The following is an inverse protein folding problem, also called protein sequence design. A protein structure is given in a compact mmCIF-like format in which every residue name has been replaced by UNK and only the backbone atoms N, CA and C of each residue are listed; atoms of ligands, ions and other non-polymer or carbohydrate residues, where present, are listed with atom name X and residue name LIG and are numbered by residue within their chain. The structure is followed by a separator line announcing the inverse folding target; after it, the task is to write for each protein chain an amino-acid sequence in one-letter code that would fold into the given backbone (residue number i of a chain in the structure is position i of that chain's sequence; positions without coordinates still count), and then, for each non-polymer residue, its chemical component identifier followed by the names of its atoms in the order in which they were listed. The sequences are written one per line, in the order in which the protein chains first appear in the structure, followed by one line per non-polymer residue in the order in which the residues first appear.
data_IF_410074140172
#
_entry.id   IF_410074140172
#
_cell.length_a   1.000
_cell.length_b   1.000
_cell.length_c   1.000
_cell.angle_alpha   90.00
_cell.angle_beta   90.00
_cell.angle_gamma   90.00
#
_symmetry.space_group_name_H-M   'P 1'
#
loop_
_entity.id
_entity.type
_entity.pdbx_description
1 polymer ?
#
# COMPACT_ATOMS: atom_id res chain seq x y z
N UNK A 1 -2.49 10.71 -59.29
CA UNK A 1 -2.47 12.54 -57.32
C UNK A 1 -2.70 11.31 -56.67
N UNK A 2 -2.07 11.19 -55.72
CA UNK A 2 -2.74 10.39 -54.46
C UNK A 2 -3.14 11.43 -53.78
N UNK A 3 -4.63 11.35 -53.17
CA UNK A 3 -5.32 12.36 -52.48
C UNK A 3 -5.17 11.77 -50.82
N UNK A 4 -4.41 12.72 -50.25
CA UNK A 4 -3.92 13.00 -48.61
C UNK A 4 -5.27 13.05 -48.53
N UNK A 5 -6.24 12.60 -47.61
CA UNK A 5 -7.29 13.15 -46.35
C UNK A 5 -6.56 14.19 -44.94
N UNK A 6 -7.32 14.66 -44.61
CA UNK A 6 -7.21 15.41 -43.41
C UNK A 6 -7.49 14.98 -42.00
N UNK A 7 -6.81 14.25 -41.02
CA UNK A 7 -7.62 13.90 -40.13
C UNK A 7 -7.82 14.60 -39.09
N UNK A 8 -9.17 14.61 -38.50
CA UNK A 8 -9.75 15.13 -37.75
C UNK A 8 -10.15 14.06 -36.54
N UNK A 9 -10.04 14.89 -35.25
CA UNK A 9 -9.69 13.87 -34.09
C UNK A 9 -10.15 12.68 -33.89
N UNK A 10 -11.28 12.03 -34.47
CA UNK A 10 -11.21 10.97 -34.73
C UNK A 10 -11.94 10.65 -36.04
N UNK A 11 -10.11 9.93 -36.88
CA UNK A 11 -10.25 9.08 -38.45
C UNK A 11 -10.80 10.73 -39.27
N UNK A 12 -10.56 10.21 -40.38
CA UNK A 12 -10.10 11.25 -41.28
C UNK A 12 -11.81 12.40 -41.92
N UNK A 13 -11.20 12.93 -42.32
CA UNK A 13 -12.82 13.99 -42.81
C UNK A 13 -13.57 13.32 -43.94
N UNK A 14 -14.48 13.52 -42.61
CA UNK A 14 -15.68 12.58 -43.82
C UNK A 14 -16.64 13.39 -45.15
N UNK A 15 -15.79 14.71 -44.92
CA UNK A 15 -16.52 15.50 -45.68
C UNK A 15 -15.86 15.61 -47.31
N UNK A 16 -14.50 15.71 -47.28
CA UNK A 16 -13.31 15.23 -47.96
C UNK A 16 -13.55 13.79 -48.40
N UNK A 17 -13.60 12.77 -47.93
CA UNK A 17 -14.10 11.64 -48.28
C UNK A 17 -15.02 11.42 -49.33
N UNK A 18 -16.37 12.11 -48.82
CA UNK A 18 -17.15 12.08 -49.46
C UNK A 18 -17.39 12.21 -50.82
N UNK A 19 -16.94 13.80 -51.00
CA UNK A 19 -16.01 14.22 -51.76
C UNK A 19 -15.66 13.34 -53.31
N UNK A 20 -14.40 12.93 -52.51
CA UNK A 20 -13.16 12.01 -53.39
C UNK A 20 -14.36 10.57 -54.20
N UNK A 21 -15.39 9.98 -53.02
CA UNK A 21 -16.53 9.23 -53.63
C UNK A 21 -16.86 9.55 -54.44
N UNK A 22 -17.72 10.77 -54.33
CA UNK A 22 -18.74 11.51 -55.35
C UNK A 22 -18.00 11.71 -56.30
N UNK A 23 -16.70 12.00 -56.63
CA UNK A 23 -15.75 12.62 -57.87
C UNK A 23 -15.37 10.86 -58.40
N UNK A 24 -14.81 10.11 -57.95
CA UNK A 24 -14.86 8.32 -58.39
C UNK A 24 -15.75 7.68 -58.75
N UNK A 25 -17.35 8.20 -58.30
CA UNK A 25 -18.25 7.64 -58.87
C UNK A 25 -19.03 8.73 -60.45
N UNK A 26 -18.55 9.83 -60.22
CA UNK A 26 -18.43 10.24 -61.15
C UNK A 26 -17.73 9.66 -62.58
N UNK A 27 -16.62 10.06 -62.24
CA UNK A 27 -15.30 9.42 -63.23
C UNK A 27 -16.01 8.04 -63.41
N UNK A 28 -16.31 7.03 -62.78
CA UNK A 28 -17.14 5.72 -62.96
C UNK A 28 -17.95 5.56 -63.91
N UNK A 29 -19.13 6.69 -63.20
CA UNK A 29 -20.30 6.86 -64.60
C UNK A 29 -20.20 7.29 -65.92
N UNK A 30 -19.21 8.56 -65.82
CA UNK A 30 -18.83 8.75 -67.29
C UNK A 30 -17.91 7.56 -67.87
N UNK A 31 -17.28 7.19 -67.49
CA UNK A 31 -16.17 5.79 -68.13
C UNK A 31 -17.34 5.06 -68.50
N UNK A 32 -18.79 4.67 -67.86
CA UNK A 32 -19.63 3.60 -68.35
C UNK A 32 -20.45 4.39 -69.51
N UNK A 33 -20.66 5.69 -69.54
CA UNK A 33 -21.48 6.31 -70.54
C UNK A 33 -20.68 6.24 -71.88
N UNK A 34 -19.38 6.52 -71.74
CA UNK A 34 -19.07 6.72 -72.75
C UNK A 34 -18.79 5.07 -73.75
N UNK A 35 -18.38 3.94 -73.04
CA UNK A 35 -18.40 2.51 -72.99
C UNK A 35 -19.41 2.37 -73.70
N UNK A 36 -21.01 2.65 -72.90
CA UNK A 36 -22.59 2.57 -73.51
C UNK A 36 -22.31 2.98 -75.55
N UNK A 37 -21.68 4.77 -75.25
CA UNK A 37 -22.14 5.60 -76.61
C UNK A 37 -21.05 4.66 -77.74
N UNK A 38 -19.58 3.92 -77.38
CA UNK A 38 -19.16 3.47 -78.57
C UNK A 38 -19.58 1.82 -78.52
N UNK A 39 -20.31 1.33 -77.72
CA UNK A 39 -20.93 0.13 -78.23
C UNK A 39 -22.20 0.40 -78.89
N UNK A 40 -22.63 1.64 -78.86
CA UNK A 40 -23.34 1.58 -80.01
C UNK A 40 -23.38 2.34 -81.07
N UNK A 41 -21.87 2.65 -81.37
CA UNK A 41 -21.59 3.26 -82.36
C UNK A 41 -20.82 2.06 -83.50
N UNK A 42 -20.65 0.68 -82.47
CA UNK A 42 -20.21 -0.62 -83.18
C UNK A 42 -21.43 -0.75 -83.37
N UNK A 43 -22.55 -1.28 -82.92
CA UNK A 43 -23.91 -2.18 -83.09
C UNK A 43 -24.50 -0.83 -84.98
N UNK A 44 -25.07 0.15 -84.69
CA UNK A 44 -24.61 0.99 -85.88
C UNK A 44 -23.82 0.72 -87.23
N UNK A 45 -22.66 0.53 -87.23
CA UNK A 45 -21.94 0.43 -87.84
C UNK A 45 -21.86 -1.13 -88.77
N UNK A 46 -22.09 -2.05 -87.43
CA UNK A 46 -22.43 -3.65 -88.04
C UNK A 46 -23.84 -3.60 -88.35
N UNK A 47 -24.84 -2.80 -88.11
CA UNK A 47 -25.96 -3.28 -89.08
C UNK A 47 -25.82 -2.45 -90.60
N UNK A 48 -24.70 -1.29 -90.43
CA UNK A 48 -24.94 -0.28 -92.06
C UNK A 48 -23.99 -1.53 -92.36
N UNK A 49 -23.49 -2.18 -92.18
CA UNK A 49 -22.54 -3.71 -93.01
C UNK A 49 -23.50 -4.63 -93.25
N UNK A 50 -23.96 -5.28 -92.28
CA UNK A 50 -25.82 -5.67 -92.72
C UNK A 50 -26.55 -5.34 -94.02
N UNK A 51 -26.97 -3.98 -93.52
CA UNK A 51 -27.52 -3.21 -94.61
C UNK A 51 -26.72 -3.14 -96.44
N UNK A 52 -25.60 -3.07 -96.41
CA UNK A 52 -24.69 -2.62 -97.19
C UNK A 52 -24.65 -4.62 -98.21
N UNK A 53 -24.24 -5.08 -97.38
CA UNK A 53 -24.24 -6.53 -97.77
C UNK A 53 -25.50 -6.92 -98.26
N UNK A 54 -26.96 -6.81 -97.80
CA UNK A 54 -28.38 -7.27 -97.96
C UNK A 54 -28.23 -6.25 -99.62
N UNK A 55 -28.18 -4.84 -99.56
CA UNK A 55 -28.10 -4.21 -100.96
C UNK A 55 -27.34 -4.56 -102.48
N UNK A 56 -25.83 -5.30 -101.71
CA UNK A 56 -24.79 -6.37 -102.34
C UNK A 56 -25.85 -7.54 -102.89
N UNK A 57 -26.26 -8.12 -102.00
CA UNK A 57 -26.93 -9.65 -102.23
C UNK A 57 -28.67 -9.09 -103.49
N UNK A 58 -29.30 -7.78 -102.99
CA UNK A 58 -30.08 -7.82 -103.45
C UNK A 58 -29.84 -7.16 -105.38
N UNK A 59 -29.01 -6.33 -105.26
CA UNK A 59 -28.24 -6.12 -106.67
C UNK A 59 -27.60 -7.53 -107.75
N UNK A 60 -26.73 -8.52 -106.74
CA UNK A 60 -26.50 -9.45 -107.30
C UNK A 60 -27.60 -10.62 -107.95
N UNK A 61 -28.46 -10.65 -107.13
CA UNK A 61 -29.85 -11.39 -107.78
C UNK A 61 -30.43 -10.48 -108.77
N UNK A 62 -31.15 -8.99 -108.53
CA UNK A 62 -31.30 -8.17 -109.73
C UNK A 62 -30.60 -8.35 -110.81
N UNK A 63 -28.80 -8.97 -110.72
CA UNK A 63 -28.01 -9.07 -111.78
C UNK A 63 -28.66 -10.75 -112.36
N UNK A 64 -28.44 -11.33 -111.85
CA UNK A 64 -28.88 -12.67 -112.05
C UNK A 64 -29.86 -12.39 -112.73
N UNK A 65 -31.43 -12.40 -112.05
CA UNK A 65 -32.61 -12.36 -113.31
C UNK A 65 -32.55 -11.61 -114.44
N UNK A 66 -32.24 -10.61 -114.65
CA UNK A 66 -31.79 -9.82 -115.82
C UNK A 66 -31.13 -10.68 -116.40
N UNK A 67 -29.96 -11.12 -116.42
CA UNK A 67 -29.64 -12.29 -117.04
C UNK A 67 -30.42 -13.32 -117.50
N UNK A 68 -31.59 -14.11 -116.55
CA UNK A 68 -32.35 -15.15 -116.94
C UNK A 68 -33.00 -14.45 -117.89
N UNK A 69 -33.92 -13.23 -117.60
CA UNK A 69 -34.73 -12.89 -118.40
C UNK A 69 -34.05 -12.37 -119.70
N UNK A 70 -32.79 -12.29 -119.86
CA UNK A 70 -31.85 -11.59 -121.23
C UNK A 70 -31.79 -13.59 -121.96
N UNK A 71 -31.35 -14.35 -121.26
CA UNK A 71 -31.87 -15.69 -121.58
C UNK A 71 -32.77 -16.58 -122.21
N UNK A 72 -33.74 -15.98 -121.69
CA UNK A 72 -35.13 -16.54 -122.09
C UNK A 72 -35.19 -15.39 -123.32
N UNK A 73 -35.45 -14.06 -123.27
CA UNK A 73 -35.52 -13.46 -123.88
C UNK A 73 -34.74 -13.55 -125.39
N UNK A 74 -33.27 -13.81 -125.55
CA UNK A 74 -32.65 -14.57 -126.60
C UNK A 74 -33.21 -15.94 -127.17
N UNK A 75 -33.40 -16.86 -126.43
CA UNK A 75 -33.94 -18.24 -126.54
C UNK A 75 -35.87 -18.26 -126.78
N UNK A 76 -36.11 -16.80 -126.77
CA UNK A 76 -37.28 -16.94 -127.02
C UNK A 76 -37.23 -15.99 -128.70
N UNK A 77 -36.40 -15.45 -128.23
CA UNK A 77 -36.07 -14.78 -129.99
C UNK A 77 -35.49 -15.89 -131.11
N UNK A 78 -34.85 -16.64 -130.38
CA UNK A 78 -34.32 -18.15 -131.28
C UNK A 78 -35.59 -18.88 -132.14
N UNK A 79 -36.37 -18.21 -132.80
CA UNK A 79 -36.06 -18.60 -134.19
C UNK A 79 -35.33 -18.19 -135.10
N UNK A 80 -34.78 -18.44 -136.13
CA UNK A 80 -33.70 -17.97 -136.89
C UNK A 80 -33.94 -16.80 -137.55
N UNK A 81 -33.87 -15.69 -136.67
CA UNK A 81 -33.98 -14.61 -137.25
C UNK A 81 -32.45 -14.00 -136.21
N UNK A 82 -31.28 -14.05 -137.17
CA UNK A 82 -30.25 -13.36 -136.75
C UNK A 82 -30.49 -11.78 -136.59
N UNK A 83 -30.00 -11.08 -135.68
CA UNK A 83 -29.87 -9.29 -135.54
C UNK A 83 -30.06 -8.79 -137.34
N UNK A 84 -28.86 -9.31 -137.67
CA UNK A 84 -28.62 -8.86 -139.01
C UNK A 84 -30.36 -8.87 -140.20
N UNK A 85 -31.16 -9.98 -139.60
CA UNK A 85 -32.36 -9.61 -140.56
C UNK A 85 -33.33 -8.76 -140.23
N UNK A 86 -33.10 -7.73 -139.38
CA UNK A 86 -33.95 -6.55 -138.80
C UNK A 86 -33.53 -5.20 -139.56
N UNK A 87 -32.10 -5.61 -140.28
CA UNK A 87 -32.04 -4.40 -141.10
C UNK A 87 -30.57 -3.70 -140.07
N UNK A 88 -29.05 -3.35 -140.51
CA UNK A 88 -27.81 -3.18 -140.19
C UNK A 88 -28.01 -2.19 -139.09
N UNK A 89 -28.93 -1.23 -138.90
CA UNK A 89 -29.52 -0.38 -137.96
C UNK A 89 -29.23 -0.71 -136.43
N UNK A 90 -30.56 -1.83 -136.58
CA UNK A 90 -31.58 -2.10 -135.62
C UNK A 90 -30.42 -2.92 -135.19
N UNK A 91 -29.87 -3.87 -135.66
CA UNK A 91 -28.48 -5.27 -134.86
C UNK A 91 -27.73 -3.74 -133.89
N UNK A 92 -27.54 -2.75 -135.04
CA UNK A 92 -25.86 -2.50 -134.19
C UNK A 92 -26.60 -1.40 -132.81
N UNK A 93 -27.64 -0.60 -132.73
CA UNK A 93 -28.32 -0.24 -131.92
C UNK A 93 -28.14 -1.17 -130.29
N UNK A 94 -28.89 -2.78 -130.91
CA UNK A 94 -29.04 -3.96 -129.91
C UNK A 94 -27.87 -4.37 -129.38
N UNK A 95 -26.48 -4.52 -130.05
CA UNK A 95 -25.40 -4.41 -130.02
C UNK A 95 -25.10 -3.64 -129.06
N UNK A 96 -25.23 -2.75 -129.25
CA UNK A 96 -24.55 -1.14 -128.35
C UNK A 96 -25.13 -1.46 -127.25
N UNK A 97 -26.55 -1.89 -126.99
CA UNK A 97 -27.27 -1.45 -125.75
C UNK A 97 -27.24 -2.97 -124.85
N UNK A 98 -27.35 -4.10 -125.56
CA UNK A 98 -26.31 -5.05 -124.71
C UNK A 98 -24.62 -4.70 -124.16
N UNK A 99 -23.75 -4.49 -124.96
CA UNK A 99 -22.52 -3.80 -124.63
C UNK A 99 -22.53 -2.64 -123.48
N UNK A 100 -23.43 -2.01 -123.79
CA UNK A 100 -23.84 -0.95 -122.43
C UNK A 100 -24.33 -1.37 -121.41
N UNK A 101 -25.09 -2.20 -121.44
CA UNK A 101 -25.56 -3.28 -120.25
C UNK A 101 -24.66 -3.93 -119.15
N UNK A 102 -23.71 -4.24 -120.49
CA UNK A 102 -22.69 -5.44 -119.78
C UNK A 102 -21.76 -4.60 -118.72
N UNK A 103 -21.63 -3.39 -119.87
CA UNK A 103 -20.62 -2.31 -118.95
C UNK A 103 -21.30 -1.75 -117.44
N UNK A 104 -22.65 -1.45 -117.49
CA UNK A 104 -23.36 -0.93 -116.47
C UNK A 104 -23.25 -2.12 -115.02
N UNK A 105 -23.57 -3.43 -115.68
CA UNK A 105 -23.20 -4.48 -114.64
C UNK A 105 -22.12 -4.42 -114.36
N UNK A 106 -21.28 -4.76 -114.90
CA UNK A 106 -19.49 -4.65 -114.58
C UNK A 106 -18.94 -3.42 -113.45
N UNK A 107 -19.40 -2.13 -114.23
CA UNK A 107 -19.28 -1.28 -113.17
C UNK A 107 -20.09 -1.24 -111.83
N UNK A 108 -21.57 -1.71 -111.64
CA UNK A 108 -21.85 -1.71 -110.34
C UNK A 108 -21.42 -2.95 -109.23
N UNK A 109 -20.99 -3.96 -110.03
CA UNK A 109 -19.89 -4.86 -109.49
C UNK A 109 -19.14 -4.35 -108.82
N UNK A 110 -18.14 -4.02 -109.63
CA UNK A 110 -16.65 -3.16 -109.08
C UNK A 110 -17.05 -1.98 -107.94
N UNK A 111 -18.44 -1.36 -108.05
CA UNK A 111 -18.62 -0.10 -107.20
C UNK A 111 -19.29 -0.83 -105.80
N UNK A 112 -20.09 -2.21 -105.86
CA UNK A 112 -20.47 -2.94 -104.82
C UNK A 112 -19.24 -3.69 -104.15
N UNK A 113 -18.02 -3.57 -104.56
CA UNK A 113 -16.72 -4.90 -104.18
C UNK A 113 -16.10 -3.60 -103.29
N UNK A 114 -15.67 -2.46 -103.66
CA UNK A 114 -14.91 -1.34 -103.37
C UNK A 114 -15.79 -1.19 -102.01
N UNK A 115 -17.03 -0.27 -102.11
CA UNK A 115 -18.13 -0.22 -100.74
C UNK A 115 -18.02 -1.41 -99.54
N UNK A 116 -17.53 -2.75 -100.34
CA UNK A 116 -17.55 -3.75 -99.36
C UNK A 116 -16.22 -3.77 -98.29
N UNK A 117 -15.27 -3.37 -99.63
CA UNK A 117 -13.83 -3.24 -98.92
C UNK A 117 -13.22 -2.27 -98.17
N UNK A 118 -13.80 -0.97 -98.65
CA UNK A 118 -14.03 0.27 -97.57
C UNK A 118 -14.68 -0.39 -96.21
N UNK A 119 -15.79 -0.74 -96.28
CA UNK A 119 -16.45 -0.82 -94.80
C UNK A 119 -15.51 -1.94 -94.11
N UNK A 120 -15.51 -3.04 -94.61
CA UNK A 120 -14.50 -3.85 -93.79
C UNK A 120 -13.43 -3.35 -93.22
N UNK A 121 -12.46 -2.53 -94.09
CA UNK A 121 -11.10 -1.89 -94.19
C UNK A 121 -11.25 -0.82 -92.67
N UNK A 122 -12.69 0.18 -92.79
CA UNK A 122 -13.05 0.62 -91.99
C UNK A 122 -13.41 0.43 -90.52
N UNK A 123 -14.32 -0.80 -90.15
CA UNK A 123 -14.67 -1.58 -89.52
C UNK A 123 -13.22 -2.31 -88.65
N UNK A 124 -12.15 -2.51 -89.70
CA UNK A 124 -11.00 -3.49 -88.80
C UNK A 124 -10.14 -2.06 -88.03
N UNK A 125 -10.42 -1.18 -88.73
CA UNK A 125 -9.17 0.06 -88.31
C UNK A 125 -10.09 0.23 -86.76
N UNK A 126 -11.49 0.35 -87.02
CA UNK A 126 -12.36 0.89 -85.63
C UNK A 126 -12.17 -0.20 -84.20
N UNK A 127 -11.83 -1.42 -84.91
CA UNK A 127 -11.94 -2.58 -83.49
C UNK A 127 -10.37 -2.48 -83.00
N UNK A 128 -9.16 -2.73 -83.83
CA UNK A 128 -8.11 -2.62 -83.77
C UNK A 128 -7.50 -1.00 -82.58
N UNK A 129 -8.79 0.07 -83.00
CA UNK A 129 -8.40 1.21 -82.20
C UNK A 129 -8.74 1.43 -80.50
N UNK A 130 -10.40 0.18 -80.45
CA UNK A 130 -11.38 0.02 -79.60
C UNK A 130 -10.71 -0.93 -78.85
N UNK A 131 -9.82 -1.73 -79.48
CA UNK A 131 -9.06 -2.98 -78.88
C UNK A 131 -7.40 -2.37 -77.55
N UNK A 132 -6.90 -1.30 -78.84
CA UNK A 132 -5.83 -0.96 -77.75
C UNK A 132 -6.25 0.02 -76.85
N UNK A 133 -7.44 0.84 -77.15
CA UNK A 133 -7.64 1.90 -76.09
C UNK A 133 -8.43 1.21 -74.84
N UNK A 134 -8.76 0.13 -75.44
CA UNK A 134 -9.22 -0.70 -74.08
C UNK A 134 -7.77 -1.10 -72.97
N UNK A 135 -6.97 -1.87 -74.07
CA UNK A 135 -5.49 -2.11 -73.50
C UNK A 135 -4.98 -1.36 -72.58
N UNK A 136 -5.04 -0.07 -73.40
CA UNK A 136 -3.91 1.05 -72.76
C UNK A 136 -4.94 1.57 -71.27
N UNK A 137 -6.14 1.62 -71.46
CA UNK A 137 -6.84 2.56 -70.42
C UNK A 137 -6.65 0.97 -68.91
N UNK A 138 -6.76 0.29 -69.25
CA UNK A 138 -6.53 -1.34 -68.34
C UNK A 138 -5.18 -0.88 -67.89
N UNK A 139 -3.72 -1.22 -68.70
CA UNK A 139 -2.96 -1.08 -68.14
C UNK A 139 -2.26 -0.29 -67.47
N UNK A 140 -3.21 0.93 -67.52
CA UNK A 140 -3.19 2.54 -67.15
C UNK A 140 -3.75 2.40 -65.43
N UNK A 141 -4.69 1.79 -65.55
CA UNK A 141 -5.49 1.37 -64.17
C UNK A 141 -5.06 0.63 -63.22
N UNK A 142 -4.48 -1.13 -64.32
CA UNK A 142 -4.00 -1.56 -62.82
C UNK A 142 -2.54 -1.39 -62.14
N UNK A 143 -1.83 0.06 -63.00
CA UNK A 143 -0.41 0.26 -62.45
C UNK A 143 -0.95 1.08 -61.76
N UNK A 144 -2.13 2.52 -61.74
CA UNK A 144 -2.80 3.41 -60.88
C UNK A 144 -2.85 2.56 -59.44
N UNK A 145 -3.87 1.03 -59.37
CA UNK A 145 -4.72 0.03 -58.39
C UNK A 145 -2.76 -0.08 -57.61
N UNK A 146 -1.80 -0.70 -58.63
CA UNK A 146 -0.79 -1.36 -57.81
C UNK A 146 0.23 -0.65 -56.79
N UNK A 147 -0.13 1.10 -57.74
CA UNK A 147 0.91 1.81 -56.88
C UNK A 147 -0.07 2.46 -55.72
N UNK A 148 -1.46 2.81 -55.62
CA UNK A 148 -2.12 3.63 -54.84
C UNK A 148 -2.21 1.95 -53.40
N UNK A 149 -1.98 1.18 -53.96
CA UNK A 149 -2.11 -0.68 -52.46
C UNK A 149 -0.65 -0.61 -52.36
N UNK A 150 0.29 -0.18 -52.84
CA UNK A 150 1.96 0.13 -52.18
C UNK A 150 1.76 0.67 -51.63
N UNK A 151 1.63 2.28 -51.50
CA UNK A 151 1.50 3.56 -50.75
C UNK A 151 0.69 2.87 -49.79
N UNK A 152 -0.66 2.65 -50.08
CA UNK A 152 -1.66 2.16 -48.53
C UNK A 152 -0.40 1.35 -47.85
N UNK A 153 -0.16 0.75 -48.15
CA UNK A 153 0.66 -0.69 -47.49
C UNK A 153 1.66 -0.11 -46.35
N UNK A 154 2.73 1.07 -47.45
CA UNK A 154 3.39 1.58 -46.78
C UNK A 154 3.10 2.43 -45.93
N UNK A 155 2.57 3.41 -45.80
CA UNK A 155 1.38 3.98 -44.74
C UNK A 155 1.20 3.33 -43.66
N UNK A 156 0.18 1.91 -43.78
CA UNK A 156 -0.25 1.40 -42.92
C UNK A 156 1.09 0.62 -41.63
N UNK A 157 2.18 0.21 -42.37
CA UNK A 157 3.62 -0.33 -41.65
C UNK A 157 4.04 0.73 -41.08
N UNK A 158 4.09 2.01 -41.59
CA UNK A 158 4.66 3.55 -41.45
C UNK A 158 4.13 3.55 -39.66
N UNK A 159 2.83 3.49 -39.64
CA UNK A 159 1.74 3.40 -38.81
C UNK A 159 1.88 2.85 -37.40
N UNK A 160 2.27 1.68 -38.01
CA UNK A 160 2.24 0.06 -37.35
C UNK A 160 3.76 0.67 -36.08
N UNK A 161 4.74 0.85 -37.24
CA UNK A 161 6.27 1.09 -36.28
C UNK A 161 5.90 2.66 -35.60
N UNK A 162 4.84 3.59 -35.89
CA UNK A 162 5.45 4.76 -35.15
C UNK A 162 4.21 4.26 -33.93
N UNK A 163 3.10 2.97 -33.61
CA UNK A 163 2.37 2.82 -32.41
C UNK A 163 3.24 1.97 -31.97
N UNK A 164 3.58 1.03 -32.22
CA UNK A 164 5.09 0.24 -31.47
C UNK A 164 5.84 1.05 -30.81
N UNK A 165 6.11 1.90 -31.28
CA UNK A 165 7.49 3.07 -30.75
C UNK A 165 6.89 3.54 -29.56
N UNK A 166 5.83 4.51 -29.65
CA UNK A 166 4.53 5.06 -29.05
C UNK A 166 4.59 3.88 -27.64
N UNK A 167 4.14 2.45 -27.52
CA UNK A 167 3.85 1.62 -26.72
C UNK A 167 4.90 1.40 -26.10
N UNK A 168 6.36 1.19 -26.69
CA UNK A 168 7.34 0.43 -26.23
C UNK A 168 8.07 1.80 -25.39
N UNK A 169 7.84 3.01 -25.78
CA UNK A 169 8.30 4.51 -24.96
C UNK A 169 6.95 4.22 -23.34
N UNK A 170 6.12 4.15 -23.56
CA UNK A 170 4.85 4.27 -22.12
C UNK A 170 5.48 3.43 -21.53
N UNK A 171 5.60 2.15 -21.91
CA UNK A 171 5.47 0.86 -21.34
C UNK A 171 7.10 1.32 -20.20
N UNK A 172 8.39 1.38 -20.76
CA UNK A 172 9.43 1.92 -20.35
C UNK A 172 9.03 3.25 -19.11
N UNK A 173 8.52 3.87 -19.77
CA UNK A 173 7.91 5.23 -18.87
C UNK A 173 7.27 4.51 -17.58
N UNK A 174 6.40 4.07 -17.88
CA UNK A 174 5.63 3.20 -16.76
C UNK A 174 6.25 2.38 -15.59
N UNK A 175 7.15 2.08 -16.25
CA UNK A 175 8.60 0.57 -15.73
C UNK A 175 9.33 1.29 -15.16
N UNK A 176 9.84 2.54 -15.29
CA UNK A 176 10.42 3.59 -14.34
C UNK A 176 9.86 4.68 -13.45
N UNK A 177 8.12 4.48 -13.57
CA UNK A 177 8.27 5.45 -12.53
C UNK A 177 7.33 4.37 -11.18
N UNK A 178 7.56 3.11 -11.82
CA UNK A 178 6.74 1.75 -10.82
C UNK A 178 8.12 1.29 -9.98
N UNK A 179 9.46 1.64 -11.32
CA UNK A 179 10.13 0.88 -10.12
C UNK A 179 11.31 2.56 -8.85
N UNK A 180 10.83 3.51 -9.50
CA UNK A 180 11.25 4.92 -8.91
C UNK A 180 10.35 4.41 -7.31
N UNK A 181 9.18 4.20 -7.63
CA UNK A 181 7.83 4.43 -6.52
C UNK A 181 8.53 3.18 -5.42
N UNK A 182 8.82 2.18 -6.15
CA UNK A 182 9.65 1.08 -5.54
C UNK A 182 10.95 0.96 -4.30
N UNK A 183 11.55 1.59 -5.23
CA UNK A 183 12.79 2.38 -4.87
C UNK A 183 12.71 3.52 -3.89
N UNK A 184 11.85 4.47 -3.88
CA UNK A 184 11.54 5.34 -3.16
C UNK A 184 10.88 4.74 -1.34
N UNK A 185 9.99 3.91 -1.78
CA UNK A 185 8.81 3.14 -0.92
C UNK A 185 10.08 2.02 -0.11
N UNK A 186 11.05 1.56 -1.28
CA UNK A 186 11.79 0.60 -0.05
C UNK A 186 12.97 2.25 0.79
N UNK A 187 13.23 2.61 0.47
CA UNK A 187 14.26 4.05 1.49
C UNK A 187 13.46 4.78 1.80
N UNK A 188 11.94 4.83 2.31
CA UNK A 188 11.16 5.25 3.16
C UNK A 188 11.10 4.57 4.38
N UNK A 189 10.91 3.38 3.71
CA UNK A 189 10.75 2.32 5.22
C UNK A 189 12.19 1.68 5.88
N UNK A 190 13.61 1.69 4.49
CA UNK A 190 14.70 1.92 5.90
C UNK A 190 14.70 2.93 6.24
N UNK A 191 14.59 4.21 5.84
CA UNK A 191 14.56 5.48 6.97
C UNK A 191 13.74 5.18 8.34
N UNK A 192 12.62 4.64 8.00
CA UNK A 192 11.32 4.12 9.52
C UNK A 192 12.26 3.54 10.24
N UNK A 193 12.72 2.29 9.95
CA UNK A 193 13.39 1.19 10.62
C UNK A 193 14.50 1.72 11.16
N UNK A 194 15.53 2.32 11.05
CA UNK A 194 16.64 3.04 11.15
C UNK A 194 16.07 4.21 12.63
N UNK A 195 15.02 5.22 12.14
CA UNK A 195 14.52 6.09 13.37
C UNK A 195 13.70 5.42 14.45
N UNK A 196 13.32 3.82 14.45
CA UNK A 196 12.58 3.08 15.16
C UNK A 196 13.81 2.48 15.96
N UNK A 197 14.57 2.20 15.15
CA UNK A 197 15.90 1.43 16.02
C UNK A 197 16.68 2.36 16.85
N UNK A 198 17.08 3.80 16.36
CA UNK A 198 17.66 4.73 17.26
C UNK A 198 16.63 5.03 18.23
N UNK A 199 14.91 5.29 18.52
CA UNK A 199 14.75 5.36 19.29
C UNK A 199 14.27 4.42 20.44
N UNK A 200 14.59 3.00 19.96
CA UNK A 200 14.70 1.53 20.97
C UNK A 200 16.01 2.05 21.65
N UNK A 201 17.18 1.72 21.02
CA UNK A 201 18.14 2.34 21.28
C UNK A 201 18.03 3.36 22.42
N UNK A 202 17.69 4.88 22.30
CA UNK A 202 17.74 5.43 23.24
C UNK A 202 17.09 5.52 24.04
N UNK A 203 15.82 4.54 24.20
CA UNK A 203 14.74 4.79 25.06
C UNK A 203 15.32 3.10 26.62
N UNK A 204 16.08 1.97 25.61
CA UNK A 204 16.81 1.63 26.36
C UNK A 204 18.34 2.00 27.39
N UNK A 205 18.64 2.75 26.66
CA UNK A 205 19.77 3.77 27.21
C UNK A 205 19.39 4.42 28.43
N UNK A 206 17.86 5.33 28.42
CA UNK A 206 17.37 5.77 29.53
C UNK A 206 16.74 5.17 30.38
N UNK A 207 16.77 3.81 30.07
CA UNK A 207 16.23 3.40 31.40
C UNK A 207 17.25 2.55 32.33
N UNK A 208 18.09 1.84 31.37
CA UNK A 208 19.60 1.34 31.82
C UNK A 208 19.95 2.63 33.15
N UNK A 209 20.28 3.87 32.56
CA UNK A 209 20.45 4.38 33.66
C UNK A 209 19.78 4.64 34.61
N UNK A 210 18.43 5.18 34.51
CA UNK A 210 17.43 4.65 35.23
C UNK A 210 17.73 3.84 36.55
N UNK A 211 17.38 2.62 35.79
CA UNK A 211 17.82 1.40 36.68
C UNK A 211 18.88 1.37 37.15
N UNK A 212 20.29 1.86 36.99
CA UNK A 212 21.33 2.02 37.33
C UNK A 212 21.06 2.77 38.50
N UNK A 213 20.40 4.39 38.59
CA UNK A 213 20.10 5.03 39.95
C UNK A 213 19.44 4.50 40.43
N UNK A 214 18.19 3.47 40.44
CA UNK A 214 17.51 2.93 41.73
C UNK A 214 18.42 1.67 42.72
N UNK A 215 19.19 1.14 41.20
CA UNK A 215 20.30 -0.38 41.70
C UNK A 215 21.16 1.12 43.08
N UNK A 216 22.01 2.15 42.90
CA UNK A 216 22.65 2.74 43.42
C UNK A 216 21.52 3.42 44.61
N UNK A 217 20.86 3.67 44.58
CA UNK A 217 19.97 4.32 46.16
C UNK A 217 19.28 3.23 46.76
N UNK A 218 18.99 1.87 46.33
CA UNK A 218 18.92 0.98 47.05
C UNK A 218 20.60 0.32 47.64
N UNK A 219 21.17 0.41 47.12
CA UNK A 219 22.30 -0.05 47.70
C UNK A 219 22.69 0.47 48.87
N UNK A 220 22.82 1.96 48.06
CA UNK A 220 22.85 3.10 49.19
C UNK A 220 21.95 3.14 51.14
N UNK A 221 20.76 2.84 50.40
CA UNK A 221 19.64 2.39 51.91
C UNK A 221 19.91 1.13 52.49
N UNK A 222 20.32 0.24 51.66
CA UNK A 222 20.70 -0.85 52.17
C UNK A 222 22.01 -0.83 53.22
N UNK A 223 22.81 -0.20 52.83
CA UNK A 223 24.31 0.20 53.83
C UNK A 223 24.28 1.09 54.85
N UNK A 224 22.91 2.15 54.63
CA UNK A 224 22.66 3.22 55.58
C UNK A 224 21.66 2.11 56.59
N UNK A 225 20.77 0.89 56.41
CA UNK A 225 20.10 0.32 57.11
C UNK A 225 21.05 -1.01 57.80
N UNK A 226 21.92 -1.29 57.18
CA UNK A 226 23.02 -2.33 58.22
C UNK A 226 24.09 -1.29 58.91
N UNK A 227 24.54 -0.19 58.71
CA UNK A 227 25.15 0.60 59.46
C UNK A 227 24.38 1.58 60.91
N UNK A 228 23.14 1.32 60.77
CA UNK A 228 21.78 1.54 62.27
C UNK A 228 21.48 0.29 62.34
N UNK A 229 21.73 -0.97 61.91
CA UNK A 229 21.92 -1.95 62.89
C UNK A 229 22.93 -2.26 63.85
N UNK A 230 23.68 -2.39 62.66
CA UNK A 230 25.26 -2.05 64.13
C UNK A 230 25.17 -1.32 64.86
N UNK A 231 24.82 0.03 64.69
CA UNK A 231 24.78 0.71 65.73
C UNK A 231 23.99 0.95 66.73
N UNK A 232 22.66 -0.15 66.48
CA UNK A 232 21.45 -0.26 67.27
C UNK A 232 22.03 -1.42 68.41
N UNK A 233 22.61 -2.51 67.50
CA UNK A 233 23.04 -3.32 68.17
C UNK A 233 24.23 -3.18 69.28
N UNK A 234 25.27 -2.52 68.72
CA UNK A 234 26.49 -1.60 69.86
C UNK A 234 25.57 -0.99 70.76
N UNK A 235 24.58 -0.36 70.80
CA UNK A 235 24.07 0.35 71.44
C UNK A 235 24.02 -0.42 72.68
N UNK A 236 22.64 -1.43 71.86
CA UNK A 236 21.91 -2.56 72.65
C UNK A 236 23.20 -3.63 73.97
N UNK A 237 24.34 -3.48 73.47
CA UNK A 237 25.26 -4.52 73.93
C UNK A 237 25.79 -3.29 75.35
N UNK A 238 26.63 -2.29 74.82
CA UNK A 238 26.92 -1.30 75.88
C UNK A 238 25.61 -0.84 76.83
N UNK A 239 24.60 -0.78 76.30
CA UNK A 239 23.32 -0.98 77.43
C UNK A 239 23.25 -1.85 78.32
N UNK A 240 23.24 -2.74 77.65
CA UNK A 240 23.43 -4.22 78.61
C UNK A 240 24.73 -4.19 79.46
N UNK A 241 25.62 -3.60 78.69
CA UNK A 241 27.61 -4.02 79.60
C UNK A 241 27.63 -3.32 80.90
N UNK A 242 26.56 -1.69 80.42
CA UNK A 242 26.11 -0.74 81.71
C UNK A 242 25.29 -1.06 82.70
N UNK A 243 24.43 -1.82 82.26
CA UNK A 243 23.54 -2.50 83.42
C UNK A 243 24.22 -3.67 84.24
N UNK A 244 25.15 -4.30 83.59
CA UNK A 244 25.50 -5.17 84.28
C UNK A 244 26.55 -4.47 85.45
N UNK A 245 27.51 -3.96 84.85
CA UNK A 245 28.51 -3.35 85.70
C UNK A 245 27.67 -2.56 86.76
N UNK A 246 26.37 -1.34 86.75
CA UNK A 246 25.65 -0.98 87.72
C UNK A 246 25.12 -1.89 88.55
N UNK A 247 24.80 -2.68 88.19
CA UNK A 247 24.52 -4.36 89.16
C UNK A 247 25.27 -4.79 90.21
N UNK A 248 26.57 -5.31 89.31
CA UNK A 248 27.57 -5.48 90.07
C UNK A 248 28.12 -4.55 90.99
N UNK A 249 28.36 -3.27 90.84
CA UNK A 249 28.67 -2.20 91.56
C UNK A 249 27.30 -2.44 92.81
N UNK A 250 26.28 -2.03 92.83
CA UNK A 250 25.04 -2.39 93.62
C UNK A 250 25.05 -3.59 94.36
N UNK A 251 25.76 -4.66 93.85
CA UNK A 251 25.39 -5.80 94.68
C UNK A 251 26.38 -5.77 95.58
N UNK A 252 28.27 -5.18 95.16
CA UNK A 252 28.83 -5.25 95.96
C UNK A 252 28.79 -4.01 97.10
N UNK A 253 28.23 -3.10 96.98
CA UNK A 253 27.84 -2.01 97.76
C UNK A 253 26.52 -2.60 98.93
N UNK A 254 25.76 -3.57 98.71
CA UNK A 254 25.10 -4.47 99.47
C UNK A 254 25.43 -5.09 100.17
N UNK A 255 26.14 -5.90 100.00
CA UNK A 255 26.82 -6.86 100.33
C UNK A 255 27.97 -6.19 101.35
N UNK A 256 29.12 -4.80 100.91
CA UNK A 256 29.24 -4.09 101.97
C UNK A 256 28.76 -4.04 103.39
N UNK A 257 27.24 -3.46 102.73
CA UNK A 257 26.59 -2.69 103.76
C UNK A 257 26.03 -3.90 104.49
N UNK A 258 25.60 -5.05 104.15
CA UNK A 258 25.54 -6.40 105.14
C UNK A 258 26.73 -6.43 105.95
N UNK A 259 27.59 -6.77 105.46
CA UNK A 259 28.68 -7.03 105.94
C UNK A 259 29.51 -6.50 107.05
N UNK A 260 29.28 -5.10 106.59
CA UNK A 260 28.99 -3.45 108.07
C UNK A 260 28.10 -3.77 108.86
N UNK A 261 26.91 -4.11 108.69
CA UNK A 261 25.81 -4.51 109.51
C UNK A 261 26.05 -6.13 110.56
N UNK A 262 26.60 -6.74 109.75
CA UNK A 262 27.04 -7.94 110.68
C UNK A 262 28.46 -7.56 111.39
N UNK A 263 28.74 -6.48 111.09
CA UNK A 263 29.97 -6.58 111.59
C UNK A 263 29.50 -5.58 113.41
N UNK A 264 28.66 -4.39 112.89
CA UNK A 264 28.11 -4.17 113.87
C UNK A 264 26.97 -4.71 114.81
N UNK A 265 26.52 -5.25 114.17
CA UNK A 265 25.67 -6.76 115.18
C UNK A 265 26.23 -7.31 116.02
N UNK A 266 27.42 -8.09 115.10
CA UNK A 266 28.30 -8.45 116.21
C UNK A 266 28.98 -8.22 117.15
N UNK A 267 29.22 -6.18 117.31
CA UNK A 267 29.69 -5.27 118.38
C UNK A 267 28.56 -5.52 119.03
N UNK A 268 27.67 -5.21 118.70
CA UNK A 268 26.58 -4.79 119.33
C UNK A 268 26.03 -6.34 120.82
N UNK A 269 26.36 -7.27 119.88
CA UNK A 269 26.20 -8.83 120.54
C UNK A 269 27.01 -8.84 121.84
N UNK A 270 28.40 -8.43 121.26
CA UNK A 270 29.69 -8.50 122.18
C UNK A 270 29.47 -7.45 123.20
N UNK A 271 29.19 -6.69 122.97
CA UNK A 271 29.05 -5.52 123.90
C UNK A 271 27.62 -5.47 124.90
N UNK A 272 26.77 -5.61 124.49
CA UNK A 272 25.56 -6.43 125.14
C UNK A 272 25.77 -7.78 125.79
N UNK A 273 26.83 -8.68 125.59
CA UNK A 273 27.12 -9.71 126.09
C UNK A 273 28.28 -9.52 127.34
N UNK A 274 29.04 -8.68 127.30
CA UNK A 274 30.00 -7.81 128.38
C UNK A 274 29.19 -6.81 128.70
N UNK A 275 28.47 -5.92 128.87
CA UNK A 275 27.08 -5.35 129.70
C UNK A 275 26.59 -6.84 130.60
N UNK A 276 25.78 -7.76 129.77
CA UNK A 276 25.14 -8.86 130.62
C UNK A 276 26.34 -9.64 131.27
N UNK A 277 27.41 -9.79 131.61
CA UNK A 277 28.34 -10.48 132.02
C UNK A 277 29.03 -8.76 133.07
N UNK A 278 28.90 -8.00 133.16
CA UNK A 278 29.28 -6.93 134.00
C UNK A 278 27.82 -6.93 135.38
N UNK A 279 26.44 -7.01 134.57
CA UNK A 279 25.43 -7.45 135.19
C UNK A 279 25.27 -8.71 136.10
N UNK A 280 25.59 -9.36 135.28
CA UNK A 280 25.98 -10.73 136.01
C UNK A 280 26.79 -10.63 136.99
N UNK A 281 28.27 -10.26 136.91
CA UNK A 281 28.98 -10.28 137.81
C UNK A 281 28.57 -8.98 138.99
N UNK A 282 28.01 -7.91 138.52
CA UNK A 282 27.85 -6.94 139.47
C UNK A 282 26.20 -7.67 140.83
N UNK A 283 25.38 -8.61 139.65
CA UNK A 283 24.24 -9.44 140.94
C UNK A 283 25.48 -10.02 141.89
N UNK A 284 26.00 -11.13 140.74
CA UNK A 284 26.57 -11.94 142.18
C UNK A 284 28.12 -11.22 142.84
N UNK A 285 28.63 -10.31 142.59
CA UNK A 285 29.24 -9.17 143.38
C UNK A 285 28.15 -8.91 144.78
N UNK A 286 26.98 -8.41 144.64
CA UNK A 286 25.30 -8.26 144.87
C UNK A 286 25.34 -9.70 146.16
N UNK A 287 25.37 -10.96 145.13
CA UNK A 287 24.82 -12.50 146.42
C UNK A 287 26.02 -12.44 147.36
N UNK A 288 27.50 -12.08 147.06
CA UNK A 288 28.50 -12.55 147.78
C UNK A 288 28.62 -10.97 148.94
N UNK A 289 28.26 -10.11 148.81
CA UNK A 289 27.66 -9.27 149.89
C UNK A 289 27.01 -9.41 150.20
N UNK A 290 25.50 -10.06 150.04
CA UNK A 290 24.81 -10.04 151.12
C UNK A 290 24.55 -11.35 151.97
N UNK A 291 25.92 -12.19 151.51
CA UNK A 291 26.00 -13.82 151.72
C UNK A 291 27.18 -13.56 152.97
N UNK A 292 28.43 -12.51 152.69
CA UNK A 292 29.04 -12.07 153.56
C UNK A 292 28.56 -11.08 154.74
N UNK A 293 27.59 -10.00 154.33
CA UNK A 293 26.52 -9.69 155.50
C UNK A 293 25.65 -10.72 156.31
N UNK A 294 25.85 -11.93 155.45
CA UNK A 294 24.77 -12.90 156.15
C UNK A 294 25.38 -13.63 157.20
N UNK A 295 26.43 -13.86 156.72
CA UNK A 295 27.67 -14.43 157.91
C UNK A 295 28.33 -13.53 158.59
N UNK A 296 28.43 -12.31 158.65
CA UNK A 296 28.97 -11.36 159.82
C UNK A 296 27.80 -11.05 160.90
N UNK A 297 26.25 -10.94 160.46
CA UNK A 297 25.73 -10.94 161.21
C UNK A 297 24.77 -12.66 161.76
N UNK A 298 25.83 -13.23 161.59
CA UNK A 298 25.72 -14.61 162.90
C UNK A 298 27.10 -14.35 163.26
N UNK A 299 27.77 -13.32 163.66
CA UNK A 299 29.05 -13.09 164.80
C UNK A 299 28.57 -11.76 166.29
N UNK A 300 27.42 -11.48 165.42
CA UNK A 300 27.14 -10.20 166.46
C UNK A 300 25.76 -10.09 166.69
N UNK A 301 25.16 -10.90 167.70
CA UNK A 301 23.80 -10.21 168.62
C UNK A 301 22.84 -10.83 167.36
N UNK A 302 21.60 -11.77 168.18
CA UNK A 302 20.76 -12.37 167.61
C UNK A 302 19.46 -11.67 167.49
N UNK A 303 18.73 -11.77 166.83
CA UNK A 303 17.22 -11.07 166.97
C UNK A 303 16.36 -10.11 165.47
N UNK A 304 15.52 -11.25 165.31
CA UNK A 304 14.33 -10.46 165.48
C UNK A 304 13.78 -8.78 164.85
N UNK A 305 13.03 -8.08 163.99
CA UNK A 305 12.11 -8.95 163.00
C UNK A 305 11.57 -8.12 161.52
N UNK A 306 11.08 -8.86 160.58
CA UNK A 306 9.87 -8.34 160.21
C UNK A 306 9.81 -6.49 160.03
N UNK A 307 9.27 -6.39 159.33
CA UNK A 307 8.22 -6.81 157.89
C UNK A 307 8.45 -5.94 156.81
N UNK A 308 7.52 -5.99 155.46
CA UNK A 308 6.98 -5.59 154.11
C UNK A 308 6.76 -4.87 153.58
N UNK A 309 5.74 -4.67 152.60
CA UNK A 309 5.07 -3.18 152.33
C UNK A 309 5.98 -3.30 150.63
N UNK A 310 5.22 -4.66 150.12
CA UNK A 310 4.95 -4.22 148.60
C UNK A 310 3.62 -3.09 148.77
N UNK A 311 3.50 -2.10 147.26
CA UNK A 311 2.87 -1.13 146.97
C UNK A 311 3.07 -0.20 145.68
N UNK A 312 2.36 -0.89 144.91
CA UNK A 312 1.76 0.33 143.57
C UNK A 312 2.60 1.29 142.85
N UNK A 313 2.87 2.23 142.07
CA UNK A 313 1.86 1.90 140.37
C UNK A 313 1.71 3.36 139.78
N UNK A 314 1.34 3.01 137.86
CA UNK A 314 0.83 4.14 138.04
C UNK A 314 1.22 5.53 137.58
N UNK A 315 1.35 5.91 136.05
CA UNK A 315 1.60 7.45 135.94
C UNK A 315 2.68 7.37 134.52
N UNK A 316 1.76 7.76 133.12
CA UNK A 316 1.04 8.68 132.60
C UNK A 316 1.75 10.10 132.20
N UNK A 317 1.86 10.73 131.22
CA UNK A 317 2.23 12.13 131.30
C UNK A 317 3.51 12.19 129.97
N UNK A 318 2.92 12.64 129.10
CA UNK A 318 2.66 13.81 127.99
C UNK A 318 3.83 14.32 128.31
N UNK A 319 4.87 15.39 127.17
CA UNK A 319 3.97 16.36 126.04
C UNK A 319 4.74 16.42 124.50
N UNK A 320 4.25 17.10 123.46
CA UNK A 320 4.57 17.87 122.85
C UNK A 320 5.56 17.64 121.73
N UNK A 321 5.05 18.15 120.90
CA UNK A 321 4.33 18.97 119.52
C UNK A 321 4.87 19.12 118.44
N UNK A 322 3.90 19.36 117.23
CA UNK A 322 3.94 20.03 115.86
C UNK A 322 5.57 19.62 115.24
N UNK A 323 4.99 19.99 113.89
CA UNK A 323 3.90 20.47 112.68
C UNK A 323 4.29 20.01 111.16
N UNK A 324 3.97 19.49 110.42
CA UNK A 324 2.71 20.38 109.61
C UNK A 324 3.21 20.56 108.19
N UNK A 325 2.53 20.19 107.18
CA UNK A 325 1.59 19.69 106.50
C UNK A 325 0.85 18.98 104.94
N UNK A 326 -0.13 18.57 104.89
CA UNK A 326 -0.93 18.40 103.69
C UNK A 326 -1.32 20.17 102.78
N UNK A 327 -1.84 19.93 101.80
CA UNK A 327 -2.92 19.17 101.00
C UNK A 327 -2.87 19.14 99.43
N UNK A 328 -3.13 18.67 98.58
CA UNK A 328 -4.72 18.39 97.88
C UNK A 328 -5.15 19.95 97.64
N UNK A 329 -6.07 19.29 96.63
CA UNK A 329 -6.84 18.90 95.36
C UNK A 329 -7.37 19.71 94.69
N UNK A 330 -8.57 19.55 93.98
CA UNK A 330 -9.11 18.48 93.42
C UNK A 330 -9.53 18.91 91.15
N UNK A 331 -10.04 17.92 90.94
CA UNK A 331 -10.74 18.63 89.62
C UNK A 331 -10.81 17.68 88.30
N UNK A 332 -11.91 16.56 88.37
CA UNK A 332 -12.19 15.92 86.94
C UNK A 332 -12.70 16.53 85.88
N UNK A 333 -12.70 16.07 84.68
CA UNK A 333 -13.41 16.86 83.63
C UNK A 333 -13.54 16.20 82.27
N UNK A 334 -14.30 14.95 82.11
CA UNK A 334 -14.35 14.52 80.92
C UNK A 334 -13.98 14.38 79.62
N UNK A 335 -14.13 13.33 78.92
CA UNK A 335 -14.03 13.13 77.30
C UNK A 335 -15.02 14.26 76.42
N UNK A 336 -14.66 14.27 75.32
CA UNK A 336 -15.34 14.26 74.02
C UNK A 336 -14.12 13.96 72.63
N UNK A 337 -14.67 13.40 71.71
CA UNK A 337 -14.14 12.83 70.34
C UNK A 337 -13.75 14.39 69.63
N UNK A 338 -13.02 14.40 68.43
CA UNK A 338 -12.77 14.63 67.47
C UNK A 338 -12.06 14.21 66.38
N UNK A 339 -11.95 14.06 65.24
CA UNK A 339 -11.36 13.50 64.44
C UNK A 339 -10.79 14.31 63.19
N UNK A 340 -9.81 13.90 62.47
CA UNK A 340 -9.19 14.69 61.15
C UNK A 340 -8.31 16.52 61.60
N UNK A 341 -7.45 16.77 60.60
CA UNK A 341 -6.96 16.85 59.40
C UNK A 341 -5.83 17.31 59.64
N UNK A 342 -4.59 16.75 59.05
CA UNK A 342 -4.08 17.37 57.91
C UNK A 342 -2.66 16.62 56.94
N UNK A 343 -2.78 17.11 55.86
CA UNK A 343 -2.03 16.16 54.76
C UNK A 343 -0.54 17.42 54.34
#
# INVERSE_FOLDING_TARGET
MTESFNTVRRGYDPAQVDDTVRRMRQTHSAALQEAAEKTVEINRLEAGLEDATAQAAVLRDQVAELQDQLAQLSSARSGPLNYADLGPRISQILTLADEEADELRAKAAAQAEELVSDARTEAERLRTAAENHSGETRSRTDSEAARILEQARREADDLLDHADREASARRREAEAVHEQQRAASAAAAADFEQTLATRRDRAAAEFAAQMATHEKALAAASEQLEETEERATQLLRDAHADAEAEREKASAEAQQLLDNARIHAERVRRDSERELQALAARRDSITEQLTNVRQMLTTLGGGALAAAVETQASGAGVVADAEGGESAADGEGAAELASLEEQ
#
